data_IF_167639836564
#
_entry.id   IF_167639836564
#
_cell.length_a   1.000
_cell.length_b   1.000
_cell.length_c   1.000
_cell.angle_alpha   90.00
_cell.angle_beta   90.00
_cell.angle_gamma   90.00
#
_symmetry.space_group_name_H-M   'P 1'
#
loop_
_entity.id
_entity.type
_entity.pdbx_description
1 polymer ?
#
# COMPACT_ATOMS: atom_id res chain seq x y z
N UNK A 1 11.54 23.89 -6.27
CA UNK A 1 11.52 22.54 -6.14
C UNK A 1 12.92 22.48 -5.10
N UNK A 2 12.74 21.34 -3.76
CA UNK A 2 14.58 21.27 -3.53
C UNK A 2 14.80 20.38 -4.73
N UNK A 3 16.66 20.53 -4.35
CA UNK A 3 17.26 19.72 -5.12
C UNK A 3 18.28 18.35 -4.28
N UNK A 4 17.88 17.64 -4.86
CA UNK A 4 18.57 16.36 -4.04
C UNK A 4 19.70 15.81 -5.25
N UNK A 5 20.87 15.55 -4.82
CA UNK A 5 21.84 15.34 -6.01
C UNK A 5 21.85 13.11 -5.43
N UNK A 6 21.90 12.48 -6.07
CA UNK A 6 22.30 11.02 -5.59
C UNK A 6 22.73 10.45 -7.02
N UNK A 7 24.21 9.95 -6.27
CA UNK A 7 25.08 9.16 -6.68
C UNK A 7 24.27 7.41 -7.02
N UNK A 8 24.47 7.38 -8.00
CA UNK A 8 24.18 5.50 -8.82
C UNK A 8 25.01 4.87 -9.04
N UNK A 9 25.19 3.45 -8.89
CA UNK A 9 25.82 2.59 -9.78
C UNK A 9 25.69 2.58 -11.39
N UNK A 10 26.33 2.42 -12.40
CA UNK A 10 26.17 2.15 -13.55
C UNK A 10 24.88 1.96 -13.99
N UNK A 11 24.84 0.44 -13.52
CA UNK A 11 23.76 -0.22 -13.59
C UNK A 11 22.54 0.22 -13.25
N UNK A 12 22.53 1.14 -11.90
CA UNK A 12 21.30 1.64 -11.92
C UNK A 12 20.75 2.37 -12.28
N UNK A 13 22.08 3.82 -12.90
CA UNK A 13 21.96 4.77 -13.71
C UNK A 13 21.12 3.98 -15.17
N UNK A 14 21.38 3.27 -15.91
CA UNK A 14 20.78 2.37 -16.52
C UNK A 14 19.91 2.03 -17.00
N UNK A 15 19.22 1.10 -16.05
CA UNK A 15 18.04 0.90 -15.16
C UNK A 15 17.29 2.30 -15.25
N UNK A 16 17.55 3.16 -14.64
CA UNK A 16 16.83 4.51 -14.31
C UNK A 16 16.85 5.12 -15.96
N UNK A 17 17.55 5.21 -16.81
CA UNK A 17 17.39 5.45 -18.04
C UNK A 17 16.43 4.61 -18.92
N UNK A 18 16.51 3.43 -18.83
CA UNK A 18 15.49 2.83 -19.51
C UNK A 18 14.03 2.72 -19.00
N UNK A 19 13.81 3.33 -18.36
CA UNK A 19 12.55 3.47 -17.59
C UNK A 19 12.18 4.97 -18.42
N UNK A 20 12.96 5.82 -18.26
CA UNK A 20 12.08 6.83 -19.07
C UNK A 20 12.24 6.80 -20.63
N UNK A 21 13.02 5.90 -21.04
CA UNK A 21 13.36 5.75 -22.42
C UNK A 21 11.98 5.15 -23.23
N UNK A 22 11.43 3.80 -22.14
CA UNK A 22 10.02 3.49 -22.06
C UNK A 22 9.16 4.39 -21.86
N UNK A 23 9.21 5.97 -22.16
CA UNK A 23 8.08 6.79 -22.27
C UNK A 23 7.01 6.42 -21.18
N UNK A 24 7.10 6.10 -20.15
CA UNK A 24 6.48 5.99 -18.06
C UNK A 24 6.65 7.50 -17.81
N UNK A 25 8.15 7.95 -18.28
CA UNK A 25 8.35 9.21 -17.31
C UNK A 25 8.99 10.08 -18.34
N UNK A 26 9.21 11.28 -17.74
CA UNK A 26 9.79 12.38 -18.20
C UNK A 26 11.00 12.54 -18.38
N UNK A 27 11.83 12.14 -16.76
CA UNK A 27 13.03 12.50 -16.66
C UNK A 27 13.39 11.08 -15.27
N UNK A 28 14.49 11.61 -15.06
CA UNK A 28 15.10 10.47 -14.18
C UNK A 28 14.49 10.61 -12.53
N UNK A 29 14.21 12.04 -12.33
CA UNK A 29 13.55 12.70 -11.20
C UNK A 29 12.04 12.31 -10.92
N UNK A 30 11.46 12.13 -12.04
CA UNK A 30 10.00 12.23 -12.35
C UNK A 30 9.86 10.77 -11.78
N UNK A 31 10.82 9.64 -12.35
CA UNK A 31 10.80 8.34 -11.57
C UNK A 31 11.02 8.35 -10.20
N UNK A 32 12.56 8.73 -10.00
CA UNK A 32 12.70 8.74 -8.31
C UNK A 32 11.70 9.68 -7.66
N UNK A 33 10.64 10.11 -8.03
CA UNK A 33 9.72 10.93 -7.28
C UNK A 33 8.88 9.70 -7.30
N UNK A 34 8.26 9.27 -7.98
CA UNK A 34 7.19 8.11 -7.99
C UNK A 34 7.32 7.12 -7.13
N UNK A 35 8.82 6.40 -7.41
CA UNK A 35 9.47 5.51 -6.82
C UNK A 35 9.45 5.62 -4.68
N UNK A 36 9.85 6.93 -4.32
CA UNK A 36 9.72 7.46 -2.78
C UNK A 36 7.74 7.63 -2.56
N UNK A 37 7.14 7.83 -3.43
CA UNK A 37 5.42 7.51 -3.52
C UNK A 37 5.24 6.54 -3.16
N UNK A 38 5.62 5.48 -3.82
CA UNK A 38 5.57 3.53 -3.58
C UNK A 38 5.75 3.42 -2.48
N UNK A 39 6.78 3.58 -2.35
CA UNK A 39 7.60 3.07 -0.79
C UNK A 39 6.65 3.79 0.37
N UNK A 40 6.63 5.09 0.70
CA UNK A 40 5.11 5.95 1.22
C UNK A 40 4.20 4.96 1.24
N UNK A 41 3.62 5.13 0.08
CA UNK A 41 1.96 4.21 0.21
C UNK A 41 2.33 2.83 0.44
N UNK A 42 3.19 1.98 0.28
CA UNK A 42 3.46 0.63 0.71
C UNK A 42 4.02 0.38 2.30
N UNK A 43 4.80 1.56 3.20
CA UNK A 43 5.02 1.56 4.47
C UNK A 43 2.92 2.31 4.83
N UNK A 44 2.87 2.66 4.82
CA UNK A 44 1.46 3.46 5.32
C UNK A 44 0.66 1.97 5.07
N UNK A 45 0.38 1.42 4.27
CA UNK A 45 -0.66 0.26 3.84
C UNK A 45 0.40 -0.61 4.63
N UNK A 46 1.33 -0.84 4.64
CA UNK A 46 1.86 -2.39 6.18
C UNK A 46 1.28 -1.64 7.38
N UNK A 47 1.49 -0.60 7.90
CA UNK A 47 1.42 0.02 9.20
C UNK A 47 -0.10 -0.13 9.41
N UNK A 48 -0.95 0.40 8.51
CA UNK A 48 -2.57 -0.04 8.24
C UNK A 48 -2.63 -1.46 8.88
N UNK A 49 -2.55 -2.16 7.89
CA UNK A 49 -2.56 -3.55 8.02
C UNK A 49 -2.22 -3.80 9.63
N UNK A 50 -1.07 -3.73 10.12
CA UNK A 50 -0.61 -4.09 11.34
C UNK A 50 -1.43 -3.64 12.37
N UNK A 51 -1.55 -2.40 12.15
CA UNK A 51 -2.88 -1.61 13.53
C UNK A 51 -4.42 -2.81 13.47
N UNK A 52 -4.72 -2.82 12.17
CA UNK A 52 -6.09 -3.58 12.15
C UNK A 52 -5.32 -5.06 13.00
N UNK A 53 -4.86 -5.37 12.49
CA UNK A 53 -4.20 -7.10 13.25
C UNK A 53 -4.52 -6.82 14.93
N UNK A 54 -3.66 -5.86 15.16
CA UNK A 54 -3.68 -5.36 16.45
C UNK A 54 -4.47 -5.05 17.30
N UNK A 55 -5.50 -4.51 16.83
CA UNK A 55 -6.80 -4.28 17.39
C UNK A 55 -7.87 -5.71 17.28
N UNK A 56 -7.66 -6.50 16.19
CA UNK A 56 -8.45 -7.76 16.08
C UNK A 56 -7.61 -8.63 17.08
N UNK A 57 -6.24 -8.53 17.34
CA UNK A 57 -5.87 -9.56 18.70
C UNK A 57 -6.62 -8.84 19.71
N UNK A 58 -6.71 -7.66 20.25
CA UNK A 58 -6.88 -6.87 21.45
C UNK A 58 -8.40 -6.88 21.37
N UNK A 59 -9.58 -7.24 20.22
CA UNK A 59 -10.76 -7.43 20.58
C UNK A 59 -11.48 -8.36 21.18
N UNK A 60 -10.35 -9.11 22.38
CA UNK A 60 -11.46 -10.47 22.73
C UNK A 60 -10.81 -11.76 22.31
N UNK A 61 -11.39 -12.84 23.02
CA UNK A 61 -10.99 -13.72 22.67
C UNK A 61 -11.87 -14.49 21.64
N UNK A 62 -10.73 -14.98 20.51
CA UNK A 62 -11.74 -15.88 19.45
C UNK A 62 -12.60 -16.50 19.33
N UNK A 63 -13.82 -16.56 18.91
CA UNK A 63 -15.03 -17.38 18.49
C UNK A 63 -15.44 -18.52 17.26
N UNK A 64 -15.88 -19.29 17.38
CA UNK A 64 -16.43 -20.24 16.04
C UNK A 64 -17.13 -19.08 15.27
N UNK A 65 -16.92 -19.33 13.82
CA UNK A 65 -18.04 -18.25 13.08
C UNK A 65 -18.77 -19.29 12.41
N UNK A 66 -20.25 -19.27 12.96
CA UNK A 66 -21.35 -19.73 12.20
C UNK A 66 -21.83 -18.20 10.90
N UNK A 67 -21.01 -19.08 9.50
CA UNK A 67 -21.05 -18.23 9.06
C UNK A 67 -22.57 -17.46 8.36
N UNK A 68 -23.35 -18.78 8.30
CA UNK A 68 -25.20 -18.93 7.87
C UNK A 68 -26.04 -17.72 8.92
N UNK A 69 -25.54 -18.25 10.31
CA UNK A 69 -25.74 -17.39 11.36
C UNK A 69 -25.49 -15.78 10.87
N UNK A 70 -24.29 -15.48 10.95
CA UNK A 70 -23.91 -14.39 10.39
C UNK A 70 -24.67 -13.91 9.36
N UNK A 71 -24.77 -14.40 8.11
CA UNK A 71 -25.60 -13.76 6.94
C UNK A 71 -26.85 -13.47 7.53
N UNK A 72 -27.73 -14.17 8.59
CA UNK A 72 -28.51 -13.85 8.60
C UNK A 72 -29.02 -12.83 9.81
N UNK A 73 -28.24 -12.85 10.56
CA UNK A 73 -27.67 -11.08 11.58
C UNK A 73 -27.70 -10.09 10.75
N UNK A 74 -26.85 -9.74 9.69
CA UNK A 74 -26.21 -9.38 9.06
C UNK A 74 -27.31 -8.54 8.18
N UNK A 75 -28.42 -9.43 7.15
CA UNK A 75 -29.29 -9.21 6.49
C UNK A 75 -30.51 -8.63 7.46
N UNK A 76 -30.82 -9.37 8.39
CA UNK A 76 -31.59 -9.06 9.38
C UNK A 76 -31.48 -7.18 10.20
N UNK A 77 -30.00 -6.40 10.15
CA UNK A 77 -29.39 -5.51 10.43
C UNK A 77 -29.85 -4.26 9.38
N UNK A 78 -29.34 -4.91 8.44
CA UNK A 78 -29.15 -4.18 7.33
C UNK A 78 -30.08 -3.72 6.11
N UNK A 79 -31.21 -4.62 6.60
CA UNK A 79 -32.56 -4.66 5.55
C UNK A 79 -32.88 -3.15 5.67
N UNK A 80 -32.75 -2.49 4.66
CA UNK A 80 -33.64 -0.98 4.95
C UNK A 80 -34.94 -1.17 4.51
N UNK A 81 -35.72 -0.75 5.11
CA UNK A 81 -37.48 -1.11 4.75
C UNK A 81 -37.93 0.25 3.75
#
# INVERSE_FOLDING_TARGET
MATMNVSLPDAMKAWVEAQVDGGRYGDASDYVRDLIRRDRARKDAIAALQTAVTDGIESGEPQALDVEAFKLRMRERHLIR
#
